data_IF_585024531174
#
_entry.id   IF_585024531174
#
_cell.length_a   1.000
_cell.length_b   1.000
_cell.length_c   1.000
_cell.angle_alpha   90.00
_cell.angle_beta   90.00
_cell.angle_gamma   90.00
#
_symmetry.space_group_name_H-M   'P 1'
#
loop_
_entity.id
_entity.type
_entity.pdbx_description
1 polymer ?
#
# COMPACT_ATOMS: atom_id res chain seq x y z
N UNK A 1 5.17 21.52 -61.22
CA UNK A 1 5.82 22.23 -59.55
C UNK A 1 4.76 21.10 -58.79
N UNK A 2 4.96 20.33 -57.53
CA UNK A 2 4.01 20.15 -56.70
C UNK A 2 4.08 21.08 -55.78
N UNK A 3 2.78 21.20 -54.82
CA UNK A 3 2.86 21.84 -53.48
C UNK A 3 1.51 20.88 -53.26
N UNK A 4 2.01 19.97 -51.94
CA UNK A 4 0.61 19.32 -51.31
C UNK A 4 1.05 19.90 -50.61
N UNK A 5 -0.31 20.15 -49.66
CA UNK A 5 -0.51 20.78 -48.16
C UNK A 5 -1.30 19.83 -47.42
N UNK A 6 -0.49 18.87 -46.60
CA UNK A 6 -1.14 17.85 -45.31
C UNK A 6 -1.24 18.45 -44.51
N UNK A 7 -2.55 18.73 -43.67
CA UNK A 7 -2.35 19.35 -42.80
C UNK A 7 -2.41 18.35 -41.60
N UNK A 8 -1.66 18.40 -40.98
CA UNK A 8 -1.42 17.18 -39.61
C UNK A 8 -2.26 17.98 -38.59
N UNK A 9 -3.09 16.65 -37.96
CA UNK A 9 -3.97 16.76 -37.23
C UNK A 9 -3.65 17.11 -35.77
N UNK A 10 -3.29 17.60 -34.93
CA UNK A 10 -2.77 17.78 -33.64
C UNK A 10 -3.61 17.56 -32.82
N UNK A 11 -4.16 16.19 -32.34
CA UNK A 11 -4.89 15.79 -31.20
C UNK A 11 -4.07 15.95 -29.89
N UNK A 12 -3.97 16.85 -29.16
CA UNK A 12 -2.97 16.86 -27.73
C UNK A 12 -4.17 16.02 -27.03
N UNK A 13 -3.72 14.62 -26.95
CA UNK A 13 -4.34 13.93 -25.81
C UNK A 13 -3.95 14.31 -24.69
N UNK A 14 -5.19 14.52 -23.72
CA UNK A 14 -4.68 14.82 -22.37
C UNK A 14 -4.40 13.35 -21.81
N UNK A 15 -3.52 12.88 -21.82
CA UNK A 15 -3.41 11.76 -20.77
C UNK A 15 -3.51 11.96 -19.47
N UNK A 16 -4.72 11.76 -19.15
CA UNK A 16 -5.42 11.27 -17.64
C UNK A 16 -4.54 10.28 -17.11
N UNK A 17 -3.30 11.11 -16.85
CA UNK A 17 -2.65 10.33 -15.34
C UNK A 17 -3.44 9.68 -14.51
N UNK A 18 -4.09 8.50 -14.10
CA UNK A 18 -4.30 8.08 -12.68
C UNK A 18 -3.46 7.98 -11.65
N UNK A 19 -3.14 9.17 -11.30
CA UNK A 19 -2.66 9.08 -10.04
C UNK A 19 -2.84 7.97 -8.96
N UNK A 20 -2.04 7.23 -8.74
CA UNK A 20 -2.24 6.26 -7.53
C UNK A 20 -2.24 7.60 -6.25
N UNK A 21 -3.25 7.46 -5.48
CA UNK A 21 -3.50 8.32 -4.40
C UNK A 21 -3.63 7.47 -2.87
N UNK A 22 -3.15 7.68 -1.98
CA UNK A 22 -3.72 7.12 -0.93
C UNK A 22 -5.34 7.67 -0.51
N UNK A 23 -5.97 6.12 -0.52
CA UNK A 23 -7.30 6.67 -0.14
C UNK A 23 -7.59 6.46 1.37
N UNK A 24 -8.13 7.21 2.44
CA UNK A 24 -8.42 7.52 3.72
C UNK A 24 -9.97 7.46 4.39
N UNK A 25 -10.32 6.46 4.89
CA UNK A 25 -11.71 5.83 5.07
C UNK A 25 -11.53 6.08 6.65
N UNK A 26 -11.68 6.93 7.59
CA UNK A 26 -12.01 7.09 8.97
C UNK A 26 -13.45 7.05 8.65
N UNK A 27 -13.77 6.14 9.77
CA UNK A 27 -15.33 5.73 10.23
C UNK A 27 -14.87 6.45 11.42
N UNK A 28 -15.95 7.86 11.73
CA UNK A 28 -16.13 8.75 13.13
C UNK A 28 -16.71 7.86 14.01
N UNK A 29 -16.97 8.16 15.06
CA UNK A 29 -17.17 6.92 15.86
C UNK A 29 -18.79 6.81 15.92
N UNK A 30 -18.94 5.80 15.90
CA UNK A 30 -20.49 4.86 15.43
C UNK A 30 -20.90 4.91 17.10
N UNK A 31 -22.43 4.66 17.21
CA UNK A 31 -23.16 4.72 18.02
C UNK A 31 -22.59 3.96 19.31
N UNK A 32 -22.03 3.47 18.94
CA UNK A 32 -21.02 2.20 20.35
C UNK A 32 -19.62 3.16 20.74
N UNK A 33 -19.30 4.36 20.14
CA UNK A 33 -18.23 4.64 20.43
C UNK A 33 -16.83 4.08 19.45
N UNK A 34 -17.69 3.38 18.67
CA UNK A 34 -15.50 2.75 18.06
C UNK A 34 -15.25 3.37 16.64
N UNK A 35 -14.11 3.57 16.69
CA UNK A 35 -13.24 4.27 14.90
C UNK A 35 -12.93 2.79 14.54
N UNK A 36 -13.09 3.08 13.17
CA UNK A 36 -12.28 1.99 12.09
C UNK A 36 -11.65 3.10 11.15
N UNK A 37 -10.32 2.76 11.06
CA UNK A 37 -9.38 3.12 10.08
C UNK A 37 -8.96 2.63 8.80
N UNK A 38 -9.08 2.58 7.84
CA UNK A 38 -8.59 2.25 6.71
C UNK A 38 -7.86 3.30 5.44
N UNK A 39 -6.38 2.67 5.61
CA UNK A 39 -5.50 3.64 4.92
C UNK A 39 -5.42 2.79 3.52
N UNK A 40 -5.58 2.92 2.33
CA UNK A 40 -5.36 2.24 0.98
C UNK A 40 -4.66 2.96 0.11
N UNK A 41 -3.72 2.04 -0.87
CA UNK A 41 -3.43 2.88 -1.86
C UNK A 41 -3.05 1.49 -2.77
N UNK A 42 -2.74 1.80 -4.14
CA UNK A 42 -2.49 0.67 -5.64
C UNK A 42 -0.86 1.35 -5.82
N UNK A 43 -0.02 0.15 -5.79
CA UNK A 43 1.28 0.41 -6.18
C UNK A 43 1.62 0.12 -7.63
N UNK A 44 3.02 0.90 -8.23
CA UNK A 44 2.76 0.92 -9.22
C UNK A 44 2.47 -0.47 -10.48
N UNK A 45 2.59 -1.65 -9.81
CA UNK A 45 2.56 -3.21 -10.27
C UNK A 45 1.18 -3.63 -9.81
N UNK A 46 0.50 -2.63 -9.70
CA UNK A 46 -0.88 -2.97 -9.04
C UNK A 46 -1.92 -3.93 -8.04
N UNK A 47 -0.31 -3.95 -6.92
CA UNK A 47 -0.59 -4.33 -5.41
C UNK A 47 -0.86 -3.63 -4.25
N UNK A 48 -1.94 -4.16 -3.61
CA UNK A 48 -2.39 -3.13 -2.86
C UNK A 48 -1.74 -2.66 -1.29
N UNK A 49 -1.74 -1.58 -0.61
CA UNK A 49 -1.31 -1.66 0.60
C UNK A 49 -2.47 -1.36 1.12
N UNK A 50 -2.72 -1.63 2.20
CA UNK A 50 -3.81 -1.39 3.64
C UNK A 50 -3.58 -1.93 4.86
N UNK A 51 -3.37 -0.41 5.59
CA UNK A 51 -3.44 -0.01 6.84
C UNK A 51 -4.88 -0.34 7.69
N UNK A 52 -4.90 -1.05 8.12
CA UNK A 52 -6.79 -0.91 8.98
C UNK A 52 -6.42 -1.24 10.46
N UNK A 53 -7.15 -0.63 11.11
CA UNK A 53 -7.20 -0.77 12.90
C UNK A 53 -8.80 -0.16 13.27
N UNK A 54 -8.62 -0.09 14.36
CA UNK A 54 -10.53 0.40 15.26
C UNK A 54 -10.37 -0.40 16.29
N UNK A 55 -11.21 0.21 17.17
CA UNK A 55 -11.58 -0.19 18.47
C UNK A 55 -11.46 -1.20 19.37
N UNK A 56 -11.66 -2.12 18.43
CA UNK A 56 -11.97 -3.63 18.94
C UNK A 56 -10.54 -4.59 17.67
N UNK A 57 -10.19 -3.90 17.00
CA UNK A 57 -9.14 -4.97 16.65
C UNK A 57 -7.59 -4.18 16.32
N UNK A 58 -6.54 -4.91 16.84
CA UNK A 58 -5.18 -4.66 16.78
C UNK A 58 -4.73 -3.85 15.07
N UNK A 59 -3.98 -3.18 15.49
CA UNK A 59 -3.27 -2.31 13.99
C UNK A 59 -2.71 -3.38 12.98
N UNK A 60 -2.77 -3.56 11.93
CA UNK A 60 -2.17 -4.33 11.01
C UNK A 60 -1.94 -3.49 9.35
N UNK A 61 -1.03 -3.89 8.95
CA UNK A 61 -0.57 -3.41 7.62
C UNK A 61 -1.14 -4.75 6.42
N UNK A 62 -1.55 -4.96 5.27
CA UNK A 62 -1.80 -6.21 4.62
C UNK A 62 -0.78 -5.39 2.99
N UNK A 63 -0.05 -6.63 2.69
CA UNK A 63 0.24 -5.97 1.32
C UNK A 63 -0.46 -7.28 0.50
N UNK A 64 -1.21 -6.77 -0.20
CA UNK A 64 -1.67 -7.26 -1.17
C UNK A 64 -2.12 -7.84 -2.21
N UNK A 65 -1.80 -9.23 -2.99
CA UNK A 65 -1.01 -9.58 -4.06
C UNK A 65 -2.40 -10.30 -4.63
N UNK A 66 -2.63 -9.90 -5.68
CA UNK A 66 -4.02 -10.90 -6.63
C UNK A 66 -2.95 -12.28 -6.61
N UNK A 67 -4.33 -12.97 -6.42
CA UNK A 67 -4.08 -14.98 -6.52
C UNK A 67 -5.85 -14.98 -6.29
N UNK A 68 -5.29 -16.06 -7.37
CA UNK A 68 -6.83 -16.61 -7.59
C UNK A 68 -6.56 -18.09 -7.29
N UNK A 69 -5.77 -18.60 -6.13
CA UNK A 69 -5.27 -20.07 -5.67
C UNK A 69 -5.99 -20.56 -5.33
N UNK A 70 -6.92 -19.66 -4.21
CA UNK A 70 -8.13 -19.91 -3.52
C UNK A 70 -7.21 -20.27 -2.04
N UNK A 71 -8.15 -20.88 -0.94
CA UNK A 71 -7.69 -20.80 0.37
C UNK A 71 -5.92 -21.50 0.78
N UNK A 72 -5.20 -20.18 1.04
CA UNK A 72 -4.07 -21.17 1.24
C UNK A 72 -3.87 -20.95 2.54
N UNK A 73 -3.35 -21.94 3.39
CA UNK A 73 -2.86 -21.68 4.44
C UNK A 73 -1.52 -20.55 4.92
N UNK A 74 -1.70 -20.56 6.40
CA UNK A 74 -1.13 -18.87 6.90
C UNK A 74 0.23 -19.60 7.14
N UNK A 75 1.28 -18.94 6.17
CA UNK A 75 3.05 -19.17 6.38
C UNK A 75 3.94 -18.01 7.18
N UNK A 76 5.13 -18.39 7.39
CA UNK A 76 5.70 -16.97 7.49
C UNK A 76 5.86 -16.88 6.49
N UNK A 77 6.01 -15.12 6.49
CA UNK A 77 6.85 -14.33 5.38
C UNK A 77 7.71 -13.09 6.22
N UNK A 78 8.55 -12.38 5.23
CA UNK A 78 8.95 -11.39 5.18
C UNK A 78 8.67 -9.99 4.83
N UNK A 79 8.65 -8.72 5.63
CA UNK A 79 8.00 -7.87 4.87
C UNK A 79 9.14 -6.98 5.00
N UNK A 80 9.59 -6.41 3.83
CA UNK A 80 10.64 -5.48 3.80
C UNK A 80 10.29 -3.55 3.51
N UNK A 81 10.89 -3.19 3.68
CA UNK A 81 10.94 -1.16 3.88
C UNK A 81 12.12 -0.55 3.83
N UNK A 82 12.19 0.24 2.46
CA UNK A 82 13.05 1.13 2.44
C UNK A 82 13.05 2.17 2.75
N UNK A 83 13.48 3.53 3.81
CA UNK A 83 13.02 4.50 3.96
C UNK A 83 13.81 5.97 3.28
N UNK A 84 13.72 7.01 3.28
CA UNK A 84 13.70 8.11 2.94
C UNK A 84 15.06 8.07 2.79
N UNK A 85 15.97 7.58 3.73
CA UNK A 85 17.63 7.62 3.71
C UNK A 85 18.04 6.45 3.31
N UNK A 86 17.33 5.70 2.64
CA UNK A 86 17.80 4.11 2.08
C UNK A 86 18.19 2.98 2.76
N UNK A 87 17.50 3.29 4.18
CA UNK A 87 17.68 2.62 4.91
C UNK A 87 16.54 1.41 4.62
N UNK A 88 17.39 -0.48 4.58
CA UNK A 88 16.74 -0.82 4.73
C UNK A 88 16.04 -1.56 5.56
N UNK A 89 14.40 -1.73 5.79
CA UNK A 89 14.08 -2.50 7.61
C UNK A 89 13.42 -3.80 7.20
N UNK A 90 13.64 -4.75 8.23
CA UNK A 90 12.93 -6.21 7.71
C UNK A 90 12.33 -6.66 8.50
N UNK A 91 10.81 -6.65 8.37
CA UNK A 91 9.67 -7.22 9.89
C UNK A 91 9.40 -9.13 9.78
N UNK A 92 9.11 -9.79 10.48
CA UNK A 92 8.23 -10.84 10.44
C UNK A 92 6.72 -10.21 9.79
N UNK A 93 6.07 -11.52 9.16
CA UNK A 93 4.66 -11.04 8.28
C UNK A 93 4.05 -12.66 8.14
N UNK A 94 2.92 -12.54 7.91
CA UNK A 94 2.52 -13.77 7.69
C UNK A 94 1.87 -13.50 6.40
N UNK A 95 1.81 -14.41 5.42
CA UNK A 95 1.01 -14.87 4.63
C UNK A 95 0.11 -15.82 4.36
N UNK A 96 -1.34 -15.32 4.17
CA UNK A 96 -2.50 -16.08 4.11
C UNK A 96 -3.50 -15.47 3.00
N UNK A 97 -4.57 -16.29 3.01
CA UNK A 97 -5.54 -15.85 2.10
C UNK A 97 -6.34 -14.75 2.68
N UNK A 98 -6.76 -13.99 1.98
CA UNK A 98 -7.46 -12.53 2.16
C UNK A 98 -8.99 -12.37 1.92
N UNK A 99 -9.12 -12.67 0.25
CA UNK A 99 -10.50 -13.37 -0.20
C UNK A 99 -10.16 -14.89 -1.67
N UNK A 100 -11.35 -14.35 -2.34
CA UNK A 100 -10.95 -15.43 -3.45
C UNK A 100 -10.20 -14.45 -4.67
N UNK A 101 -9.72 -13.20 -4.63
CA UNK A 101 -9.23 -12.63 -5.25
C UNK A 101 -7.79 -12.14 -4.67
N UNK A 102 -7.38 -12.50 -3.67
CA UNK A 102 -6.26 -11.65 -2.90
C UNK A 102 -5.54 -12.72 -1.86
N UNK A 103 -4.65 -12.68 -1.95
CA UNK A 103 -3.64 -13.46 -0.59
C UNK A 103 -3.32 -11.80 0.30
N UNK A 104 -2.92 -12.31 1.28
CA UNK A 104 -2.35 -10.97 1.84
C UNK A 104 -1.01 -11.64 2.62
N UNK A 105 0.11 -10.58 2.95
CA UNK A 105 1.42 -10.82 3.81
C UNK A 105 0.97 -9.50 4.60
N UNK A 106 0.35 -9.78 6.05
CA UNK A 106 -0.04 -9.43 6.48
C UNK A 106 1.25 -9.33 7.95
N UNK A 107 1.61 -7.74 8.34
CA UNK A 107 2.39 -7.27 9.23
C UNK A 107 1.73 -7.11 10.29
N UNK A 108 1.66 -7.42 11.51
CA UNK A 108 1.37 -6.97 12.60
C UNK A 108 1.94 -6.10 14.05
N UNK A 109 3.49 -5.94 13.69
CA UNK A 109 4.67 -5.31 14.56
C UNK A 109 4.31 -4.20 14.48
N UNK A 110 4.06 -3.67 15.55
CA UNK A 110 3.64 -2.26 16.05
C UNK A 110 4.68 -1.21 15.44
N UNK A 111 6.23 -1.55 16.47
CA UNK A 111 7.55 -0.52 15.45
C UNK A 111 7.44 -0.78 13.88
N UNK A 112 7.43 -1.30 13.22
CA UNK A 112 7.23 -1.45 11.86
C UNK A 112 5.86 -0.36 11.61
N UNK A 113 5.28 -0.82 11.87
CA UNK A 113 3.73 0.17 11.02
C UNK A 113 3.75 1.44 11.81
N UNK A 114 4.61 1.55 12.86
CA UNK A 114 4.60 3.14 13.64
C UNK A 114 6.18 3.74 12.17
N UNK A 115 6.70 3.20 12.53
CA UNK A 115 8.00 3.12 11.49
C UNK A 115 7.47 3.91 10.06
N UNK A 116 6.45 3.12 9.22
CA UNK A 116 6.07 3.02 7.84
C UNK A 116 5.35 4.17 7.83
N UNK A 117 3.95 4.61 8.75
CA UNK A 117 3.44 5.76 9.22
C UNK A 117 4.21 6.76 9.25
N UNK A 118 5.26 6.75 9.94
CA UNK A 118 6.04 8.27 10.15
C UNK A 118 7.02 8.26 8.51
N UNK A 119 7.22 7.29 7.90
CA UNK A 119 7.62 7.26 6.14
C UNK A 119 6.94 8.15 5.58
N UNK A 120 5.63 7.50 6.01
CA UNK A 120 4.37 8.46 5.15
C UNK A 120 4.02 9.30 5.02
N UNK A 121 4.42 10.14 6.44
CA UNK A 121 4.12 11.22 7.16
C UNK A 121 5.10 12.53 6.42
N UNK A 122 6.42 12.18 6.19
CA UNK A 122 7.13 13.09 5.56
C UNK A 122 7.57 12.47 4.41
N UNK A 123 7.18 11.50 3.61
CA UNK A 123 7.26 11.03 1.86
C UNK A 123 7.54 11.69 0.71
N UNK A 124 8.49 12.69 0.44
CA UNK A 124 8.61 13.15 -0.75
C UNK A 124 8.97 12.31 -1.93
N UNK A 125 9.44 11.77 -2.26
CA UNK A 125 9.40 9.82 -2.77
C UNK A 125 8.47 9.03 -2.61
N UNK A 126 8.27 7.61 -3.74
CA UNK A 126 7.71 6.87 -3.39
C UNK A 126 8.35 6.22 -2.77
N UNK A 127 6.72 5.57 -2.08
CA UNK A 127 7.38 4.45 -0.81
C UNK A 127 7.51 2.87 -1.40
N UNK A 128 8.74 3.01 -1.49
CA UNK A 128 9.36 1.12 -1.93
C UNK A 128 9.09 0.23 -0.56
N UNK A 129 8.66 -1.13 -0.84
CA UNK A 129 8.13 -2.03 -0.20
C UNK A 129 8.22 -3.03 -1.05
N UNK A 130 8.38 -4.34 -0.15
CA UNK A 130 8.48 -5.68 -0.59
C UNK A 130 8.26 -6.62 0.39
N UNK A 131 8.14 -8.42 -0.12
CA UNK A 131 7.63 -9.07 1.04
C UNK A 131 8.82 -10.33 0.27
N UNK A 132 9.25 -11.23 1.37
CA UNK A 132 9.47 -12.59 0.94
C UNK A 132 8.92 -13.67 1.65
N UNK A 133 9.34 -14.76 0.49
CA UNK A 133 8.58 -15.92 1.61
C UNK A 133 9.92 -16.93 1.83
N UNK A 134 10.44 -16.86 3.02
CA UNK A 134 11.70 -17.64 3.13
C UNK A 134 12.25 -18.72 3.04
N UNK A 135 11.31 -19.55 2.70
CA UNK A 135 11.44 -21.11 2.14
C UNK A 135 11.19 -21.08 0.55
N UNK A 136 11.37 -20.21 -0.11
CA UNK A 136 10.71 -20.07 -1.59
C UNK A 136 11.88 -18.66 -2.23
N UNK A 137 12.20 -19.15 -3.52
CA UNK A 137 12.71 -18.23 -4.01
C UNK A 137 11.78 -16.91 -4.81
N UNK A 138 10.55 -16.94 -4.15
CA UNK A 138 9.64 -15.31 -4.48
C UNK A 138 9.78 -14.56 -3.45
N UNK A 139 9.71 -13.34 -4.43
CA UNK A 139 10.55 -12.19 -3.79
C UNK A 139 9.51 -11.01 -4.54
N UNK A 140 8.87 -10.52 -4.01
CA UNK A 140 7.77 -9.52 -5.02
C UNK A 140 8.18 -7.88 -4.22
N UNK A 141 8.13 -6.89 -4.67
CA UNK A 141 8.24 -5.56 -4.91
C UNK A 141 7.51 -4.50 -5.48
N UNK A 142 6.84 -3.49 -4.51
CA UNK A 142 6.17 -2.25 -5.32
C UNK A 142 6.56 -1.45 -4.70
N UNK A 143 6.17 -0.47 -5.33
CA UNK A 143 6.28 1.66 -4.93
C UNK A 143 4.70 1.78 -4.93
N UNK A 144 4.64 2.61 -3.87
CA UNK A 144 3.44 3.86 -3.81
C UNK A 144 3.76 4.96 -3.79
N UNK A 145 2.81 5.37 -4.00
CA UNK A 145 2.72 7.09 -4.47
C UNK A 145 2.96 7.87 -2.89
N UNK A 146 4.18 8.96 -3.08
CA UNK A 146 3.75 10.06 -2.09
C UNK A 146 3.08 11.10 -2.14
N UNK A 147 1.95 10.92 -3.25
CA UNK A 147 0.99 11.99 -3.10
C UNK A 147 -0.09 11.25 -1.80
N UNK A 148 -0.61 12.40 -1.25
CA UNK A 148 -1.50 11.98 -0.43
C UNK A 148 -1.05 11.40 0.82
N UNK A 149 0.13 10.15 1.28
CA UNK A 149 0.36 9.87 2.04
C UNK A 149 1.18 10.73 3.20
N UNK A 150 1.32 11.99 3.27
CA UNK A 150 0.95 12.61 4.37
C UNK A 150 -0.10 12.65 5.45
N UNK A 151 -0.98 12.48 4.92
CA UNK A 151 -2.55 12.57 5.47
C UNK A 151 -3.11 11.32 6.10
N UNK A 152 -2.38 10.26 5.27
CA UNK A 152 -2.79 8.89 4.99
C UNK A 152 -1.79 8.28 6.62
N UNK A 153 -0.50 8.84 6.45
CA UNK A 153 0.48 8.67 7.85
C UNK A 153 -0.47 8.74 8.78
N UNK A 154 -0.47 10.35 8.80
CA UNK A 154 -1.12 10.99 9.53
C UNK A 154 -2.05 10.40 10.48
N UNK A 155 -3.07 10.04 9.68
CA UNK A 155 -4.62 9.40 9.93
C UNK A 155 -3.96 8.17 10.76
N UNK A 156 -3.56 6.89 9.86
CA UNK A 156 -2.62 6.13 10.87
C UNK A 156 -1.81 6.31 12.41
N UNK A 157 -0.95 7.15 12.46
CA UNK A 157 -0.46 7.66 13.66
C UNK A 157 -1.40 8.21 14.57
N UNK A 158 -2.51 8.77 14.34
CA UNK A 158 -3.56 9.49 15.81
C UNK A 158 -4.37 8.93 16.02
N UNK A 159 -5.30 7.46 15.20
CA UNK A 159 -6.31 6.76 15.07
C UNK A 159 -5.55 5.63 15.90
N UNK A 160 -4.43 4.43 15.36
CA UNK A 160 -4.25 3.29 15.67
C UNK A 160 -3.34 3.21 16.32
N UNK A 161 -2.45 4.04 17.21
CA UNK A 161 -1.31 4.23 18.12
C UNK A 161 -1.52 5.17 18.92
#
# INVERSE_FOLDING_TARGET
MKCTFLVASVFTAIATTASAFWDVQNSGEDVFGNVNVTVTSIGDNGNLMRFECGSSSEPFLAFLLRDSSGEIPEIPATFVHVDQENDRHVSGATLGSWNDQYVAVKVTDTETLVRLAEHMTVATSSISVGITIPFTDHQVADTFSSRGSTNAGQTVKEHCF
#
